data_IF_832698492914
#
_entry.id   IF_832698492914
#
_cell.length_a   1.000
_cell.length_b   1.000
_cell.length_c   1.000
_cell.angle_alpha   90.00
_cell.angle_beta   90.00
_cell.angle_gamma   90.00
#
_symmetry.space_group_name_H-M   'P 1'
#
loop_
_entity.id
_entity.type
_entity.pdbx_description
1 polymer ?
#
# COMPACT_ATOMS: atom_id res chain seq x y z
N UNK A 1 -5.12 -17.52 -15.67
CA UNK A 1 -3.57 -17.60 -14.74
C UNK A 1 -2.98 -15.57 -15.16
N UNK A 2 -2.91 -14.96 -14.10
CA UNK A 2 -2.56 -13.56 -14.12
C UNK A 2 -1.32 -13.33 -15.30
N UNK A 3 -1.80 -11.98 -16.47
CA UNK A 3 -0.23 -11.98 -17.37
C UNK A 3 1.09 -11.94 -16.40
N UNK A 4 1.64 -12.04 -17.11
CA UNK A 4 3.43 -12.10 -16.59
C UNK A 4 3.37 -10.85 -15.85
N UNK A 5 3.03 -9.89 -17.05
CA UNK A 5 3.03 -8.09 -16.80
C UNK A 5 2.23 -7.76 -15.68
N UNK A 6 0.98 -8.28 -15.22
CA UNK A 6 0.79 -7.81 -14.19
C UNK A 6 1.49 -8.16 -12.99
N UNK A 7 1.92 -9.61 -12.67
CA UNK A 7 2.85 -10.02 -11.03
C UNK A 7 4.00 -9.42 -11.45
N UNK A 8 4.96 -9.29 -12.49
CA UNK A 8 6.07 -7.73 -12.37
C UNK A 8 5.51 -7.02 -11.59
N UNK A 9 4.35 -5.69 -12.02
CA UNK A 9 3.79 -4.95 -11.73
C UNK A 9 3.52 -5.15 -10.27
N UNK A 10 2.94 -5.90 -9.48
CA UNK A 10 2.97 -6.39 -7.99
C UNK A 10 4.08 -6.57 -7.65
N UNK A 11 4.93 -7.46 -8.27
CA UNK A 11 6.12 -7.81 -7.57
C UNK A 11 7.46 -6.44 -7.38
N UNK A 12 7.38 -5.50 -8.45
CA UNK A 12 7.46 -4.25 -8.52
C UNK A 12 7.20 -3.18 -7.11
N UNK A 13 5.60 -2.92 -6.90
CA UNK A 13 5.36 -2.40 -5.70
C UNK A 13 5.68 -3.30 -4.40
N UNK A 14 5.31 -4.39 -4.41
CA UNK A 14 5.92 -5.06 -2.85
C UNK A 14 7.63 -4.82 -2.90
N UNK A 15 8.37 -4.47 -3.65
CA UNK A 15 10.01 -4.10 -3.68
C UNK A 15 10.19 -2.78 -3.35
N UNK A 16 9.30 -1.56 -3.39
CA UNK A 16 8.75 -0.37 -3.22
C UNK A 16 8.69 -0.27 -1.67
N UNK A 17 7.31 -1.42 -1.25
CA UNK A 17 6.73 -1.09 -0.12
C UNK A 17 8.23 -1.82 0.78
N UNK A 18 8.88 -2.79 0.51
CA UNK A 18 9.85 -3.53 1.19
C UNK A 18 11.45 -2.25 1.72
N UNK A 19 11.36 -1.23 0.56
CA UNK A 19 11.88 -0.20 0.07
C UNK A 19 11.66 0.55 0.91
N UNK A 20 10.82 0.72 1.09
CA UNK A 20 9.74 2.20 2.43
C UNK A 20 10.39 1.89 3.68
N UNK A 21 9.77 0.43 3.58
CA UNK A 21 10.18 0.21 5.50
C UNK A 21 11.44 -0.18 5.96
N UNK A 22 12.42 -0.69 4.92
CA UNK A 22 13.86 -0.76 4.96
C UNK A 22 14.60 0.76 5.07
N UNK A 23 14.09 1.38 4.58
CA UNK A 23 14.85 2.95 4.62
C UNK A 23 14.10 3.66 5.67
N UNK A 24 13.07 3.51 6.72
CA UNK A 24 12.83 3.94 7.88
C UNK A 24 12.64 3.14 8.92
N UNK A 25 13.69 2.38 8.79
CA UNK A 25 13.19 1.47 10.01
C UNK A 25 14.06 1.74 11.34
N UNK A 26 14.81 3.00 11.34
CA UNK A 26 15.59 2.97 12.53
C UNK A 26 14.08 4.13 13.33
N UNK A 27 13.76 5.17 12.06
CA UNK A 27 12.99 5.52 12.63
C UNK A 27 11.80 4.76 13.25
N UNK A 28 11.02 4.08 12.89
CA UNK A 28 10.36 2.74 13.13
C UNK A 28 10.45 2.41 14.43
N UNK A 29 11.96 1.69 14.72
CA UNK A 29 11.74 1.30 15.49
C UNK A 29 12.28 2.36 16.86
N UNK A 30 12.97 3.45 17.04
CA UNK A 30 12.98 4.82 17.71
C UNK A 30 11.74 5.24 18.59
N UNK A 31 10.23 5.24 17.17
CA UNK A 31 8.91 5.59 17.84
C UNK A 31 8.36 4.51 18.66
N UNK A 32 8.29 3.39 18.24
CA UNK A 32 7.81 2.57 18.92
C UNK A 32 8.65 2.42 21.16
N UNK A 33 9.70 2.93 20.92
CA UNK A 33 10.55 2.99 22.51
C UNK A 33 10.16 3.87 23.09
N UNK A 34 9.86 5.27 22.13
CA UNK A 34 9.46 6.85 22.76
C UNK A 34 8.81 7.16 22.16
N UNK A 35 7.95 8.54 23.02
CA UNK A 35 6.96 8.83 22.12
C UNK A 35 7.52 10.51 20.82
N UNK A 36 6.96 10.02 19.83
CA UNK A 36 7.69 10.69 18.68
C UNK A 36 7.36 12.25 19.04
N UNK A 37 8.29 13.05 18.10
CA UNK A 37 7.87 14.53 18.54
C UNK A 37 7.11 15.22 17.49
N UNK A 38 6.84 16.42 16.91
CA UNK A 38 5.99 16.74 15.94
C UNK A 38 6.83 16.43 14.26
N UNK A 39 7.97 16.30 14.17
CA UNK A 39 8.45 15.97 13.04
C UNK A 39 8.55 14.53 12.76
N UNK A 40 8.97 13.63 13.67
CA UNK A 40 8.58 12.50 13.69
C UNK A 40 7.11 11.88 13.45
N UNK A 41 6.67 12.57 13.73
CA UNK A 41 5.07 12.61 13.76
C UNK A 41 4.44 12.77 12.27
N UNK A 42 5.10 13.63 11.36
CA UNK A 42 4.90 13.93 10.30
C UNK A 42 5.50 13.14 9.10
N UNK A 43 6.96 13.00 9.66
CA UNK A 43 7.71 11.67 8.89
C UNK A 43 6.67 10.03 8.91
N UNK A 44 6.36 9.97 10.04
CA UNK A 44 5.50 8.43 10.23
C UNK A 44 4.27 8.06 9.53
N UNK A 45 3.52 9.65 9.55
CA UNK A 45 2.85 9.82 8.85
C UNK A 45 2.59 9.49 7.36
N UNK A 46 3.83 10.44 6.86
CA UNK A 46 4.14 10.12 5.41
C UNK A 46 4.53 8.82 4.84
N UNK A 47 5.34 7.94 6.02
CA UNK A 47 5.53 6.56 5.43
C UNK A 47 3.74 5.90 5.77
N UNK A 48 3.18 5.94 6.34
CA UNK A 48 2.47 5.16 6.34
C UNK A 48 1.41 5.53 5.14
N UNK A 49 1.33 6.74 4.94
CA UNK A 49 0.47 7.13 3.30
C UNK A 49 1.30 6.41 2.34
N UNK A 50 2.28 6.45 2.33
CA UNK A 50 3.18 5.95 1.27
C UNK A 50 3.29 4.39 1.42
N UNK A 51 3.09 3.34 2.23
CA UNK A 51 2.85 2.45 2.25
C UNK A 51 1.22 2.05 2.33
N UNK A 52 0.01 2.53 2.29
CA UNK A 52 -0.60 2.35 2.11
C UNK A 52 -1.31 2.91 0.18
N UNK A 53 -0.88 3.61 -0.29
CA UNK A 53 -1.01 3.88 -1.54
C UNK A 53 -0.15 2.67 -2.34
N UNK A 54 1.20 2.42 -1.67
CA UNK A 54 1.70 0.98 -2.68
C UNK A 54 0.67 -0.03 -2.34
N UNK A 55 -0.52 -0.85 -1.51
CA UNK A 55 -1.04 -1.07 -1.12
C UNK A 55 -2.34 -1.28 -2.20
N UNK A 56 -2.88 0.10 -2.50
CA UNK A 56 -3.64 0.32 -3.60
C UNK A 56 -3.37 0.22 -4.95
N UNK A 57 -2.29 0.42 -5.41
CA UNK A 57 -1.42 -0.23 -6.18
C UNK A 57 -1.78 -1.47 -6.82
N UNK A 58 -1.57 -2.35 -5.68
CA UNK A 58 -1.20 -3.54 -6.26
C UNK A 58 -2.68 -3.75 -6.15
N UNK A 59 -3.51 -3.82 -4.96
CA UNK A 59 -5.10 -3.78 -4.99
C UNK A 59 -5.88 -3.48 -6.56
N UNK A 60 -4.95 -2.33 -7.02
CA UNK A 60 -6.14 -1.42 -8.29
C UNK A 60 -5.88 -2.73 -9.50
N UNK A 61 -4.45 -2.92 -9.62
CA UNK A 61 -3.96 -4.25 -10.58
C UNK A 61 -4.49 -5.60 -10.28
N UNK A 62 -4.92 -5.91 -9.12
CA UNK A 62 -5.28 -7.02 -8.69
C UNK A 62 -7.21 -7.28 -9.11
N UNK A 63 -7.51 -6.12 -8.81
CA UNK A 63 -9.07 -5.81 -9.20
C UNK A 63 -9.43 -5.99 -11.15
N UNK A 64 -8.57 -4.84 -11.56
CA UNK A 64 -8.81 -4.91 -13.15
C UNK A 64 -8.41 -6.09 -13.74
N UNK A 65 -7.55 -7.29 -12.92
CA UNK A 65 -6.97 -8.49 -14.10
C UNK A 65 -8.03 -9.37 -13.25
N UNK A 66 -8.38 -9.52 -12.02
CA UNK A 66 -9.47 -10.61 -11.54
C UNK A 66 -11.05 -10.01 -11.45
N UNK A 67 -11.08 -8.98 -11.12
CA UNK A 67 -12.84 -8.21 -10.81
C UNK A 67 -13.28 -7.55 -12.37
N UNK A 68 -12.27 -7.57 -13.49
CA UNK A 68 -12.50 -6.56 -14.81
C UNK A 68 -12.92 -5.14 -14.23
N UNK A 69 -13.05 -4.90 -13.11
CA UNK A 69 -13.57 -3.29 -12.70
C UNK A 69 -12.76 -2.88 -11.40
N UNK A 70 -12.76 -1.40 -11.54
CA UNK A 70 -11.96 -1.05 -10.41
C UNK A 70 -12.71 0.44 -9.95
N UNK A 71 -12.86 0.66 -8.57
CA UNK A 71 -13.99 1.66 -8.57
C UNK A 71 -13.35 3.29 -8.85
N UNK A 72 -14.33 3.82 -8.63
CA UNK A 72 -14.18 5.29 -9.12
C UNK A 72 -14.75 6.75 -8.15
N UNK A 73 -14.01 7.54 -8.57
CA UNK A 73 -14.87 8.40 -7.27
C UNK A 73 -14.02 9.18 -6.12
N UNK A 74 -14.89 9.69 -5.12
CA UNK A 74 -13.59 10.18 -4.12
C UNK A 74 -13.78 8.98 -3.39
N UNK A 75 -14.61 7.77 -2.99
CA UNK A 75 -14.46 7.02 -2.23
C UNK A 75 -13.91 5.52 -2.49
N UNK A 76 -13.18 5.63 -3.85
CA UNK A 76 -12.76 4.41 -4.62
C UNK A 76 -12.08 3.74 -3.87
N UNK A 77 -10.80 4.23 -2.77
CA UNK A 77 -10.04 3.42 -2.02
C UNK A 77 -10.42 2.76 -1.14
N UNK A 78 -11.80 3.12 -0.50
CA UNK A 78 -12.49 2.05 0.51
C UNK A 78 -13.05 1.72 -0.42
N UNK A 79 -14.20 1.43 -1.45
CA UNK A 79 -14.26 0.53 -2.48
C UNK A 79 -13.92 -0.49 -2.80
N UNK A 80 -12.52 0.02 -2.81
CA UNK A 80 -11.50 -0.68 -3.74
C UNK A 80 -11.48 -2.29 -2.58
N UNK A 81 -11.16 -2.02 -1.47
CA UNK A 81 -10.80 -2.40 0.04
C UNK A 81 -11.83 -3.61 0.25
N UNK A 82 -13.00 -3.18 -0.07
CA UNK A 82 -14.38 -3.72 0.06
C UNK A 82 -14.14 -4.68 -0.81
N UNK A 83 -13.87 -4.06 -1.96
CA UNK A 83 -13.82 -5.58 -3.47
C UNK A 83 -12.97 -6.44 -2.90
N UNK A 84 -11.99 -6.10 -3.07
CA UNK A 84 -10.49 -7.43 -2.50
C UNK A 84 -11.33 -7.88 -1.53
N UNK A 85 -12.19 -7.73 0.04
CA UNK A 85 -12.53 -8.38 1.06
C UNK A 85 -13.46 -9.45 1.01
N UNK A 86 -14.07 -9.32 -0.01
CA UNK A 86 -15.47 -9.94 -0.48
C UNK A 86 -14.58 -11.80 -0.52
N UNK A 87 -15.32 -12.58 -0.15
CA UNK A 87 -15.27 -13.60 -0.50
C UNK A 87 -16.59 -14.23 -1.64
N UNK A 88 -15.14 -14.70 -2.74
CA UNK A 88 -16.19 -15.59 -3.73
C UNK A 88 -16.47 -16.95 -3.19
#
# INVERSE_FOLDING_TARGET
MLPEKTKLKIQLEIEQIDKLIETYSDLLKKCVQSEPDKIEIAALGSILHSFYNGLENIFSVIAKEVDETVPQGFSWHKELLIQISKKR
#
